data_IF_804312211849
#
_entry.id   IF_804312211849
#
_cell.length_a   1.000
_cell.length_b   1.000
_cell.length_c   1.000
_cell.angle_alpha   90.00
_cell.angle_beta   90.00
_cell.angle_gamma   90.00
#
_symmetry.space_group_name_H-M   'P 1'
#
loop_
_entity.id
_entity.type
_entity.pdbx_description
1 polymer ?
#
# COMPACT_ATOMS: atom_id res chain seq x y z
N UNK A 1 -12.10 -8.77 20.97
CA UNK A 1 -11.59 -8.99 19.38
C UNK A 1 -12.45 -9.54 18.16
N UNK A 2 -12.43 -8.79 17.12
CA UNK A 2 -13.63 -9.35 15.84
C UNK A 2 -12.38 -10.18 15.43
N UNK A 3 -12.58 -11.28 14.51
CA UNK A 3 -12.12 -12.27 14.03
C UNK A 3 -11.93 -12.11 12.54
N UNK A 4 -12.78 -11.04 11.89
CA UNK A 4 -13.06 -10.81 10.72
C UNK A 4 -12.30 -9.73 10.50
N UNK A 5 -11.85 -8.60 11.56
CA UNK A 5 -11.01 -7.47 11.14
C UNK A 5 -9.05 -8.32 11.00
N UNK A 6 -8.96 -8.62 12.16
CA UNK A 6 -7.56 -9.97 12.13
C UNK A 6 -7.37 -10.88 10.84
N UNK A 7 -8.47 -11.24 10.45
CA UNK A 7 -8.20 -12.31 9.36
C UNK A 7 -7.64 -11.00 7.92
N UNK A 8 -8.41 -10.03 7.77
CA UNK A 8 -8.18 -8.83 6.70
C UNK A 8 -6.92 -8.55 6.97
N UNK A 9 -6.61 -8.14 8.23
CA UNK A 9 -5.43 -7.45 8.48
C UNK A 9 -4.17 -8.30 8.28
N UNK A 10 -5.04 -9.87 8.04
CA UNK A 10 -3.60 -10.59 8.34
C UNK A 10 -3.38 -11.28 6.46
N UNK A 11 -4.30 -10.50 5.77
CA UNK A 11 -4.20 -10.95 4.51
C UNK A 11 -3.52 -10.06 3.67
N UNK A 12 -4.08 -8.52 3.93
CA UNK A 12 -3.47 -7.54 3.33
C UNK A 12 -1.75 -7.14 3.38
N UNK A 13 -1.45 -8.20 4.77
CA UNK A 13 0.28 -7.37 4.90
C UNK A 13 1.12 -7.79 3.70
N UNK A 14 1.18 -8.26 2.71
CA UNK A 14 1.41 -8.86 1.25
C UNK A 14 1.10 -7.75 0.45
N UNK A 15 2.11 -7.05 -0.21
CA UNK A 15 1.70 -6.59 -1.74
C UNK A 15 1.20 -6.92 -2.83
N UNK A 16 0.07 -6.47 -3.01
CA UNK A 16 -0.73 -7.04 -3.93
C UNK A 16 -0.53 -5.96 -5.13
N UNK A 17 -0.14 -6.64 -6.80
CA UNK A 17 -0.20 -6.41 -7.93
C UNK A 17 -1.26 -6.53 -8.85
N UNK A 18 -2.04 -6.06 -9.10
CA UNK A 18 -3.20 -6.69 -10.19
C UNK A 18 -3.11 -5.99 -11.51
N UNK A 19 -2.54 -6.41 -12.47
CA UNK A 19 -2.31 -5.67 -14.05
C UNK A 19 -3.42 -5.30 -15.04
N UNK A 20 -4.39 -5.77 -14.00
CA UNK A 20 -5.98 -4.83 -15.09
C UNK A 20 -6.47 -3.77 -13.85
N UNK A 21 -5.83 -3.86 -12.53
CA UNK A 21 -6.27 -2.24 -11.81
C UNK A 21 -5.16 -0.95 -12.22
N UNK A 22 -6.70 -0.56 -12.73
CA UNK A 22 -5.96 1.48 -13.09
C UNK A 22 -5.64 1.95 -12.14
N UNK A 23 -5.45 1.15 -10.74
CA UNK A 23 -4.45 2.20 -9.84
C UNK A 23 -3.11 1.56 -9.63
N UNK A 24 -2.69 0.40 -9.77
CA UNK A 24 -1.08 0.58 -10.36
C UNK A 24 -1.07 -0.18 -8.42
N UNK A 25 0.42 -0.43 -8.68
CA UNK A 25 0.96 -0.93 -7.62
C UNK A 25 0.52 -0.05 -6.26
N UNK A 26 -0.13 -1.18 -5.31
CA UNK A 26 -0.87 -0.33 -3.89
C UNK A 26 0.42 -1.20 -2.76
N UNK A 27 0.76 -0.40 -1.60
CA UNK A 27 1.35 -0.85 -0.62
C UNK A 27 0.66 0.36 0.52
N UNK A 28 0.59 -0.24 1.76
CA UNK A 28 -0.61 0.72 2.54
C UNK A 28 -0.96 1.11 2.95
N UNK A 29 -2.03 0.78 1.88
CA UNK A 29 -3.52 1.60 1.53
C UNK A 29 -2.84 2.73 0.53
N UNK A 30 -1.73 3.24 -0.02
CA UNK A 30 -1.53 4.08 -1.01
C UNK A 30 -0.93 3.38 -2.28
N UNK A 31 -1.95 4.44 -3.21
CA UNK A 31 -1.10 3.40 -4.48
C UNK A 31 -0.24 4.82 -5.40
N UNK A 32 0.39 4.23 -6.00
CA UNK A 32 1.69 4.60 -6.67
C UNK A 32 1.45 6.06 -7.15
N UNK A 33 0.38 5.93 -7.75
CA UNK A 33 0.09 7.81 -7.80
C UNK A 33 0.27 8.67 -6.72
N UNK A 34 -0.56 8.25 -5.83
CA UNK A 34 -0.23 8.94 -4.73
C UNK A 34 0.97 9.14 -4.27
N UNK A 35 1.53 8.27 -4.25
CA UNK A 35 3.37 8.22 -3.74
C UNK A 35 4.34 9.05 -4.29
N UNK A 36 3.28 8.97 -5.85
CA UNK A 36 4.46 9.43 -6.56
C UNK A 36 4.29 11.56 -6.34
N UNK A 37 2.67 11.93 -6.46
CA UNK A 37 2.52 13.17 -6.22
C UNK A 37 3.26 13.67 -5.08
N UNK A 38 3.53 12.41 -3.99
CA UNK A 38 3.89 13.34 -2.79
C UNK A 38 5.36 13.30 -2.75
N UNK A 39 6.01 12.45 -3.87
CA UNK A 39 7.10 12.71 -4.22
C UNK A 39 8.29 11.42 -3.80
N UNK A 40 7.54 10.36 -3.68
CA UNK A 40 8.15 8.76 -3.29
C UNK A 40 8.48 8.55 -4.84
N UNK A 41 9.74 7.85 -4.90
CA UNK A 41 10.51 7.55 -6.09
C UNK A 41 10.84 6.80 -5.92
N UNK A 42 10.62 5.53 -4.81
CA UNK A 42 11.28 4.46 -4.71
C UNK A 42 10.65 3.14 -5.48
N UNK A 43 10.51 1.73 -5.00
CA UNK A 43 9.79 0.80 -5.21
C UNK A 43 8.51 0.78 -4.55
N UNK A 44 6.62 0.74 -5.03
CA UNK A 44 6.14 0.69 -3.81
C UNK A 44 6.29 -0.34 -2.87
N UNK A 45 7.06 -1.58 -3.20
CA UNK A 45 7.52 -2.73 -2.58
C UNK A 45 8.81 -2.04 -0.88
N UNK A 46 9.19 -1.31 -1.01
CA UNK A 46 10.11 -0.90 -0.45
C UNK A 46 9.41 0.49 0.47
N UNK A 47 8.28 0.51 0.22
CA UNK A 47 7.68 1.99 1.05
C UNK A 47 7.32 1.52 2.22
N UNK A 48 8.18 1.71 3.46
CA UNK A 48 7.75 2.04 4.66
C UNK A 48 6.61 2.45 5.50
N UNK A 49 6.31 2.27 6.49
CA UNK A 49 5.33 2.16 7.31
C UNK A 49 5.64 3.67 7.53
N UNK A 50 6.89 4.26 8.11
CA UNK A 50 7.09 5.86 8.22
C UNK A 50 6.56 6.84 6.81
N UNK A 51 7.05 6.68 5.97
CA UNK A 51 7.08 6.87 4.66
C UNK A 51 5.77 6.68 4.15
N UNK A 52 4.33 5.85 4.55
CA UNK A 52 3.48 5.44 3.67
C UNK A 52 2.69 6.50 4.51
N UNK A 53 3.28 6.85 6.23
CA UNK A 53 2.91 7.70 7.53
C UNK A 53 2.82 9.59 7.15
N UNK A 54 3.96 9.69 6.04
CA UNK A 54 4.00 11.20 5.59
C UNK A 54 3.82 11.35 4.32
N UNK A 55 3.00 10.48 3.63
CA UNK A 55 2.17 10.76 2.48
C UNK A 55 0.74 10.52 2.96
N UNK A 56 -0.19 10.33 3.55
CA UNK A 56 -0.97 10.33 4.15
C UNK A 56 -1.17 11.70 5.14
#
# INVERSE_FOLDING_TARGET
MNPIIDGIIALEGGYVFNPKDKGGATHWGITEATARAHGYAGDMRDLTHAEAYAIL
#
